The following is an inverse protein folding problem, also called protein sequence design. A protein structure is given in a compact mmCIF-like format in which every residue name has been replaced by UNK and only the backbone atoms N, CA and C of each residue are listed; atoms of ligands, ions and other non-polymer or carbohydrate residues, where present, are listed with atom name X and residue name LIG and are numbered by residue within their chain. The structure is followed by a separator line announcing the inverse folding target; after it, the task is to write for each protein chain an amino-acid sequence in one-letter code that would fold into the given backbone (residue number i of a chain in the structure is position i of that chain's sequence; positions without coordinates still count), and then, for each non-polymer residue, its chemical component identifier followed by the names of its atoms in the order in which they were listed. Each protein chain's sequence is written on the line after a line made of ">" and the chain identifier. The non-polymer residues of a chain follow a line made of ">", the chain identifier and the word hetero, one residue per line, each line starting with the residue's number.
data_IF_527573296462
#
_entry.id   IF_527573296462
#
_cell.length_a   1.000
_cell.length_b   1.000
_cell.length_c   1.000
_cell.angle_alpha   90.00
_cell.angle_beta   90.00
_cell.angle_gamma   90.00
#
_symmetry.space_group_name_H-M   'P 1'
#
loop_
_entity.id
_entity.type
_entity.pdbx_description
1 polymer ?
#
# COMPACT_ATOMS: atom_id res chain seq x y z
N UNK A 1 -17.32 11.55 -10.85
CA UNK A 1 -17.37 11.50 -9.40
C UNK A 1 -17.17 12.77 -8.93
N UNK A 2 -15.72 13.33 -9.31
CA UNK A 2 -14.66 14.78 -8.94
C UNK A 2 -15.51 15.81 -9.87
N UNK A 3 -16.01 15.75 -11.06
CA UNK A 3 -16.45 16.81 -11.92
C UNK A 3 -17.78 17.17 -10.83
N UNK A 4 -18.77 16.26 -10.84
CA UNK A 4 -20.14 16.62 -10.19
C UNK A 4 -20.28 17.03 -9.05
N UNK A 5 -19.32 16.26 -8.69
CA UNK A 5 -19.67 16.66 -6.74
C UNK A 5 -18.26 17.58 -6.18
N UNK A 6 -17.02 17.82 -6.58
CA UNK A 6 -16.46 19.04 -6.10
C UNK A 6 -14.75 17.63 -5.97
N UNK A 7 -14.02 18.15 -5.46
CA UNK A 7 -12.75 17.33 -5.48
C UNK A 7 -12.63 16.42 -3.98
N UNK A 8 -13.27 16.69 -3.27
CA UNK A 8 -13.34 16.37 -1.51
C UNK A 8 -14.69 16.17 -1.73
N UNK A 9 -15.35 14.70 -1.57
CA UNK A 9 -16.40 13.83 -1.50
C UNK A 9 -16.50 12.85 -0.06
N UNK A 10 -17.90 13.10 0.35
CA UNK A 10 -18.16 12.21 1.88
C UNK A 10 -19.20 11.07 1.34
N UNK A 11 -18.93 9.84 1.40
CA UNK A 11 -19.52 8.87 1.26
C UNK A 11 -19.76 7.87 2.57
N UNK A 12 -21.34 7.65 2.59
CA UNK A 12 -21.04 6.16 3.65
C UNK A 12 -21.18 4.82 2.65
N UNK A 13 -20.37 4.22 3.48
CA UNK A 13 -19.94 2.63 2.90
C UNK A 13 -20.62 1.77 3.58
N UNK A 14 -21.50 1.61 3.35
CA UNK A 14 -22.23 0.94 4.95
C UNK A 14 -22.53 1.82 5.93
N UNK A 15 -21.92 1.53 6.86
CA UNK A 15 -21.59 1.94 8.30
C UNK A 15 -20.73 3.02 8.43
N UNK A 16 -19.71 2.92 7.42
CA UNK A 16 -18.48 3.73 7.53
C UNK A 16 -18.46 4.62 6.59
N UNK A 17 -18.24 6.06 7.78
CA UNK A 17 -18.25 7.33 6.67
C UNK A 17 -16.52 7.57 6.23
N UNK A 18 -16.86 7.81 5.02
CA UNK A 18 -15.57 7.21 3.98
C UNK A 18 -15.29 8.80 3.66
N UNK A 19 -14.34 9.70 3.43
CA UNK A 19 -14.03 10.72 2.51
C UNK A 19 -13.05 10.45 1.29
N UNK A 20 -13.38 10.77 0.25
CA UNK A 20 -13.01 10.39 -0.87
C UNK A 20 -12.42 12.00 -1.48
N UNK A 21 -10.80 11.63 -1.32
CA UNK A 21 -10.24 12.80 -2.29
C UNK A 21 -9.38 12.61 -4.01
N UNK A 22 -10.05 13.37 -4.51
CA UNK A 22 -9.92 13.33 -5.91
C UNK A 22 -9.18 14.30 -6.89
N UNK A 23 -8.24 15.16 -6.03
CA UNK A 23 -7.36 16.10 -6.38
C UNK A 23 -5.83 16.01 -6.11
N UNK A 24 -5.29 15.75 -6.97
CA UNK A 24 -3.62 16.27 -6.36
C UNK A 24 -3.38 16.73 -5.40
N UNK A 25 -3.84 18.38 -5.90
CA UNK A 25 -3.25 19.63 -5.12
C UNK A 25 -4.05 18.80 -3.49
N UNK A 26 -5.19 18.50 -3.14
CA UNK A 26 -5.94 17.99 -1.96
C UNK A 26 -5.18 16.96 -1.24
N UNK A 27 -4.89 15.77 -2.52
CA UNK A 27 -4.11 15.20 -1.77
C UNK A 27 -2.91 14.92 -1.15
N UNK A 28 -2.28 15.94 -1.69
CA UNK A 28 -0.52 16.74 -1.34
C UNK A 28 -1.10 17.36 0.35
N UNK A 29 -1.77 18.39 0.12
CA UNK A 29 -2.06 18.95 1.44
C UNK A 29 -2.41 17.91 2.33
N UNK A 30 -3.02 17.01 2.37
CA UNK A 30 -3.59 16.03 2.99
C UNK A 30 -2.81 15.21 3.41
N UNK A 31 -1.68 14.56 2.70
CA UNK A 31 -0.53 13.22 2.89
C UNK A 31 0.85 14.31 3.07
N UNK A 32 0.98 15.39 3.29
CA UNK A 32 2.50 15.92 3.50
C UNK A 32 2.23 17.17 4.62
N UNK A 33 0.96 17.54 5.45
CA UNK A 33 0.83 18.51 6.04
C UNK A 33 -0.02 17.89 7.01
N UNK A 34 -1.09 17.01 6.99
CA UNK A 34 -2.38 16.10 8.03
C UNK A 34 -2.20 15.00 7.80
N UNK A 35 -0.88 14.81 7.39
CA UNK A 35 -0.41 13.21 7.59
C UNK A 35 -0.05 12.24 8.57
N UNK A 36 0.15 13.15 10.05
CA UNK A 36 -0.14 12.21 11.11
C UNK A 36 -1.91 12.02 11.29
N UNK A 37 -2.36 13.05 11.20
CA UNK A 37 -4.30 13.15 11.69
C UNK A 37 -4.78 11.76 10.80
N UNK A 38 -4.06 11.69 9.49
CA UNK A 38 -5.19 10.98 8.50
C UNK A 38 -4.01 9.60 8.86
N UNK A 39 -3.33 9.64 9.30
CA UNK A 39 -2.57 8.22 9.32
C UNK A 39 -3.02 7.02 10.63
N UNK A 40 -4.22 7.18 10.70
CA UNK A 40 -5.28 6.51 11.83
C UNK A 40 -5.21 5.36 10.49
N UNK A 41 -5.44 3.90 10.69
CA UNK A 41 -6.37 3.07 10.55
C UNK A 41 -7.29 2.24 10.50
N UNK A 42 -8.29 1.96 9.94
CA UNK A 42 -9.66 1.90 10.29
C UNK A 42 -9.11 0.15 10.75
N UNK A 43 -9.72 0.15 12.23
CA UNK A 43 -9.57 -1.66 12.26
C UNK A 43 -10.77 -2.22 11.59
N UNK A 44 -10.60 -3.45 11.26
CA UNK A 44 -10.90 -4.37 10.42
C UNK A 44 -10.78 -5.41 11.03
N UNK A 45 -11.96 -6.28 10.99
CA UNK A 45 -12.20 -7.56 11.95
C UNK A 45 -10.72 -8.63 11.08
N UNK A 46 -10.95 -8.84 9.85
CA UNK A 46 -10.11 -9.59 9.34
C UNK A 46 -8.27 -9.10 9.35
N UNK A 47 -8.23 -8.26 9.77
CA UNK A 47 -6.54 -7.95 10.29
C UNK A 47 -6.59 -8.12 12.09
N UNK A 48 -7.41 -8.33 12.59
CA UNK A 48 -7.33 -9.08 14.11
C UNK A 48 -6.62 -10.83 13.89
N UNK A 49 -6.89 -11.26 12.37
CA UNK A 49 -6.29 -12.78 12.34
C UNK A 49 -4.83 -12.94 12.52
N UNK A 50 -4.62 -14.25 13.46
CA UNK A 50 -3.03 -14.22 14.06
C UNK A 50 -2.51 -13.08 14.74
N UNK A 51 -3.28 -11.81 15.35
CA UNK A 51 -2.71 -10.60 15.89
C UNK A 51 -2.40 -9.87 15.15
N UNK A 52 -2.52 -9.70 13.16
CA UNK A 52 -1.87 -9.27 12.44
C UNK A 52 -1.72 -7.62 12.59
N UNK A 53 -2.88 -6.55 13.66
CA UNK A 53 -3.04 -5.60 13.51
C UNK A 53 -1.89 -5.05 14.66
N UNK A 54 -1.62 -5.97 15.76
CA UNK A 54 -0.41 -5.62 16.59
C UNK A 54 0.81 -5.87 16.31
N UNK A 55 1.11 -6.54 15.14
CA UNK A 55 2.49 -6.70 14.84
C UNK A 55 2.95 -5.94 13.22
N UNK A 56 1.67 -5.88 12.46
CA UNK A 56 2.10 -5.45 10.72
C UNK A 56 2.59 -4.06 11.01
N UNK A 57 3.80 -3.73 10.42
CA UNK A 57 4.46 -2.48 10.25
C UNK A 57 3.02 -1.19 9.24
N UNK A 58 2.43 -1.93 8.76
CA UNK A 58 1.19 -1.60 8.12
C UNK A 58 -0.06 -0.90 9.00
N UNK A 59 -0.33 -1.26 9.79
CA UNK A 59 -1.89 -1.70 10.70
C UNK A 59 -1.29 -1.22 11.88
N UNK A 60 -0.03 -0.96 12.22
CA UNK A 60 0.24 0.02 13.73
C UNK A 60 -0.29 0.89 13.84
N UNK A 61 -0.36 1.85 14.76
CA UNK A 61 -0.63 3.62 14.89
C UNK A 61 0.77 4.31 14.71
N UNK A 62 0.78 5.21 13.61
CA UNK A 62 1.32 5.90 13.43
C UNK A 62 2.33 6.50 14.90
N UNK A 63 1.83 6.90 15.88
CA UNK A 63 2.76 7.00 16.57
C UNK A 63 3.55 6.00 17.70
N UNK A 64 3.53 4.88 16.61
CA UNK A 64 3.95 3.15 17.53
C UNK A 64 5.57 3.42 17.03
N UNK A 65 6.21 3.77 18.57
CA UNK A 65 7.73 3.61 18.20
C UNK A 65 8.38 2.02 17.28
N UNK A 66 7.79 0.85 17.91
CA UNK A 66 7.70 -0.19 16.81
C UNK A 66 7.59 -0.32 15.68
N UNK A 67 6.48 0.56 15.15
CA UNK A 67 6.41 0.94 13.78
C UNK A 67 7.30 1.49 12.84
N UNK A 68 7.67 2.69 13.34
CA UNK A 68 9.08 3.84 13.17
C UNK A 68 10.44 3.18 12.91
N UNK A 69 10.92 2.26 14.21
CA UNK A 69 11.64 1.13 13.87
C UNK A 69 12.00 0.17 12.88
N UNK A 70 10.51 -0.05 12.42
CA UNK A 70 10.75 -1.27 11.28
C UNK A 70 10.51 -1.07 10.32
N UNK A 71 9.71 0.14 9.85
CA UNK A 71 9.78 1.08 8.45
C UNK A 71 11.17 0.87 8.15
N UNK A 72 12.12 2.09 8.97
CA UNK A 72 13.34 2.49 9.56
C UNK A 72 14.70 1.40 8.63
N UNK A 73 13.91 -0.26 9.57
CA UNK A 73 15.10 -1.42 9.12
C UNK A 73 14.49 -2.00 7.65
N UNK A 74 13.19 -2.06 7.19
CA UNK A 74 13.08 -2.44 5.97
C UNK A 74 13.48 -1.12 4.86
N UNK A 75 13.73 -0.21 5.44
CA UNK A 75 14.02 0.84 4.13
C UNK A 75 15.60 0.95 3.87
N UNK A 76 16.50 0.61 5.42
CA UNK A 76 18.05 0.34 5.12
C UNK A 76 18.45 -0.61 4.24
N UNK A 77 17.48 -2.04 4.53
CA UNK A 77 18.29 -3.42 4.95
C UNK A 77 17.27 -4.39 3.75
N UNK A 78 16.07 -4.01 3.34
CA UNK A 78 15.27 -4.92 2.61
C UNK A 78 14.90 -4.10 1.03
N UNK A 79 15.15 -2.81 1.13
CA UNK A 79 14.53 -1.58 0.04
C UNK A 79 15.23 -0.67 -0.14
N UNK A 80 16.69 -1.04 0.39
CA UNK A 80 17.55 -0.12 -0.20
C UNK A 80 18.03 -0.35 -1.38
N UNK A 81 18.43 0.59 -2.14
CA UNK A 81 19.30 0.70 -3.62
C UNK A 81 20.12 -0.55 -3.96
N UNK A 82 20.94 -0.65 -3.13
CA UNK A 82 21.93 -1.68 -2.74
C UNK A 82 21.47 -3.22 -3.41
N UNK A 83 20.16 -3.22 -2.47
CA UNK A 83 19.23 -4.59 -2.49
C UNK A 83 18.50 -4.88 -3.41
N UNK A 84 17.93 -3.82 -3.93
CA UNK A 84 17.04 -3.81 -5.06
C UNK A 84 17.84 -4.24 -6.21
N UNK A 85 19.10 -3.52 -6.36
CA UNK A 85 20.09 -4.08 -7.53
C UNK A 85 20.40 -5.23 -7.54
N UNK A 86 20.72 -5.81 -6.38
CA UNK A 86 21.85 -7.30 -6.10
C UNK A 86 20.66 -7.74 -6.65
N UNK A 87 19.06 -7.88 -6.26
CA UNK A 87 18.14 -8.40 -6.69
C UNK A 87 17.59 -8.38 -7.76
N UNK A 88 17.62 -7.42 -8.68
CA UNK A 88 17.31 -7.50 -10.21
C UNK A 88 17.01 -8.26 -11.13
N UNK A 89 18.39 -9.32 -10.98
CA UNK A 89 18.48 -10.73 -11.59
C UNK A 89 17.60 -11.54 -11.63
N UNK A 90 17.03 -11.71 -9.99
CA UNK A 90 16.03 -12.24 -9.55
C UNK A 90 14.50 -12.11 -10.54
N UNK A 91 13.96 -11.00 -10.49
CA UNK A 91 13.55 -9.84 -11.02
C UNK A 91 13.18 -10.87 -12.78
N UNK A 92 14.03 -9.91 -13.09
CA UNK A 92 14.29 -10.41 -14.89
C UNK A 92 13.88 -11.82 -14.86
N UNK A 93 14.32 -13.12 -14.35
CA UNK A 93 14.65 -14.54 -14.04
C UNK A 93 13.31 -14.68 -14.16
N UNK A 94 12.21 -14.47 -13.32
CA UNK A 94 10.45 -14.83 -12.57
C UNK A 94 9.61 -13.59 -14.17
N UNK A 95 9.93 -12.84 -14.55
CA UNK A 95 9.82 -12.31 -15.58
C UNK A 95 9.71 -13.22 -16.89
N UNK A 96 10.97 -13.31 -17.03
CA UNK A 96 11.35 -14.67 -18.04
C UNK A 96 10.09 -15.69 -18.31
N UNK A 97 10.49 -16.49 -17.03
CA UNK A 97 9.73 -17.64 -16.70
C UNK A 97 8.29 -17.27 -17.03
N UNK A 98 7.19 -16.15 -16.52
CA UNK A 98 5.99 -15.50 -16.79
C UNK A 98 6.14 -15.53 -18.37
N UNK A 99 6.81 -14.99 -19.48
CA UNK A 99 6.70 -14.90 -20.59
C UNK A 99 6.11 -16.26 -21.17
N UNK A 100 7.25 -17.27 -21.02
CA UNK A 100 7.51 -18.56 -21.16
C UNK A 100 6.01 -18.93 -20.86
N UNK A 101 6.05 -18.78 -19.45
CA UNK A 101 4.75 -19.94 -19.13
C UNK A 101 3.36 -19.33 -20.34
N UNK A 102 3.12 -17.55 -20.73
CA UNK A 102 2.08 -17.28 -21.04
C UNK A 102 2.35 -17.44 -22.87
N UNK A 103 3.34 -17.55 -23.37
CA UNK A 103 3.88 -18.53 -24.24
C UNK A 103 2.68 -20.05 -24.56
N UNK A 104 3.43 -20.71 -23.92
CA UNK A 104 3.16 -22.10 -23.67
C UNK A 104 1.42 -22.10 -23.73
N UNK A 105 0.81 -21.38 -22.79
CA UNK A 105 -0.80 -21.27 -22.57
C UNK A 105 -1.03 -20.87 -24.09
N UNK A 106 -0.78 -20.16 -24.53
CA UNK A 106 -1.01 -19.52 -25.72
C UNK A 106 -0.66 -20.45 -26.91
N UNK A 107 -0.29 -21.63 -26.81
CA UNK A 107 0.24 -22.63 -28.04
C UNK A 107 -0.94 -23.83 -27.69
N UNK A 108 -1.16 -23.74 -26.47
CA UNK A 108 -2.09 -25.39 -25.90
C UNK A 108 -3.41 -24.89 -26.40
N UNK A 109 -4.08 -23.39 -26.40
CA UNK A 109 -5.10 -23.20 -26.05
C UNK A 109 -5.76 -23.22 -27.89
N UNK A 110 -4.96 -24.33 -29.00
CA UNK A 110 -5.45 -24.62 -30.50
C UNK A 110 -5.56 -25.92 -29.98
#
# INVERSE_FOLDING_TARGET
>A
MAHKYGPIITLKLGQITTIVISSSVVAKEAFKNQDLALSSKIDKDALHAYDHNQFSVIFLPASSSRRKYLRKLLHSSIFSPNRLDASQHLWARKIEELIACCRQCSLNWE
#
